data_IF_051048957669
#
_entry.id   IF_051048957669
#
_cell.length_a   1.000
_cell.length_b   1.000
_cell.length_c   1.000
_cell.angle_alpha   90.00
_cell.angle_beta   90.00
_cell.angle_gamma   90.00
#
_symmetry.space_group_name_H-M   'P 1'
#
loop_
_entity.id
_entity.type
_entity.pdbx_description
1 polymer ?
#
# COMPACT_ATOMS: atom_id res chain seq x y z
N UNK A 1 -28.08 7.92 5.46
CA UNK A 1 -28.52 6.97 5.17
C UNK A 1 -27.04 6.01 4.16
N UNK A 2 -26.58 5.07 4.51
CA UNK A 2 -25.60 4.53 3.79
C UNK A 2 -26.20 3.09 3.04
N UNK A 3 -25.75 3.09 1.91
CA UNK A 3 -26.35 1.77 0.73
C UNK A 3 -26.09 0.63 1.45
N UNK A 4 -26.83 -0.80 0.94
CA UNK A 4 -26.27 -1.66 1.89
C UNK A 4 -25.28 -2.35 1.18
N UNK A 5 -24.69 -2.05 -0.13
CA UNK A 5 -23.91 -2.55 -1.09
C UNK A 5 -22.29 -1.71 -0.89
N UNK A 6 -22.00 -0.71 -0.62
CA UNK A 6 -20.51 -0.08 -0.76
C UNK A 6 -19.69 -1.06 0.74
N UNK A 7 -19.31 -1.94 0.46
CA UNK A 7 -18.16 -2.72 1.75
C UNK A 7 -17.35 -1.69 1.48
N UNK A 8 -16.91 -1.11 2.27
CA UNK A 8 -15.37 -0.15 2.10
C UNK A 8 -14.38 -1.00 2.04
N UNK A 9 -13.32 -0.67 1.38
CA UNK A 9 -12.32 -1.59 1.72
C UNK A 9 -11.45 -1.78 3.28
N UNK A 10 -11.49 -3.16 3.74
CA UNK A 10 -10.86 -3.24 5.51
C UNK A 10 -9.74 -3.37 5.38
N UNK A 11 -9.48 -2.64 4.23
CA UNK A 11 -7.60 -1.62 4.70
C UNK A 11 -7.75 -0.72 3.82
N UNK A 12 -7.47 0.20 4.72
CA UNK A 12 -7.01 1.55 4.76
C UNK A 12 -5.16 2.11 4.77
N UNK A 13 -4.81 3.29 3.85
CA UNK A 13 -3.47 3.13 3.21
C UNK A 13 -3.41 5.00 4.19
N UNK A 14 -2.52 5.07 5.05
CA UNK A 14 -2.13 6.74 5.43
C UNK A 14 -1.23 7.01 5.07
N UNK A 15 -0.52 7.88 5.04
CA UNK A 15 -1.38 8.98 3.83
C UNK A 15 -2.01 8.34 2.55
N UNK A 16 -3.07 8.71 1.98
CA UNK A 16 -3.48 7.84 0.78
C UNK A 16 -2.86 8.28 -0.57
N UNK A 17 -1.35 8.83 -0.77
CA UNK A 17 -1.10 9.44 -1.58
C UNK A 17 0.58 9.89 -1.04
N UNK A 18 1.53 9.20 -2.17
CA UNK A 18 2.97 9.32 -2.23
C UNK A 18 3.60 10.57 -3.01
N UNK A 19 3.87 11.62 -2.34
CA UNK A 19 4.67 12.67 -3.34
C UNK A 19 5.89 12.41 -3.11
N UNK A 20 6.65 12.53 -4.36
CA UNK A 20 8.52 12.54 -4.17
C UNK A 20 8.85 13.95 -4.81
N UNK A 21 10.38 13.85 -4.88
CA UNK A 21 10.83 14.66 -6.31
C UNK A 21 12.01 14.08 -6.34
N UNK A 22 11.92 15.08 -8.27
CA UNK A 22 12.57 13.86 -9.20
C UNK A 22 14.18 13.56 -8.43
N UNK A 23 14.85 14.30 -7.64
CA UNK A 23 16.04 13.52 -6.95
C UNK A 23 15.89 12.61 -5.86
N UNK A 24 14.62 11.93 -6.37
CA UNK A 24 14.10 11.32 -5.34
C UNK A 24 13.83 11.60 -3.69
N UNK A 25 13.78 10.10 -2.81
CA UNK A 25 13.11 9.97 -1.13
C UNK A 25 12.07 9.36 -0.71
N UNK A 26 12.09 9.53 0.11
CA UNK A 26 11.33 8.18 1.11
C UNK A 26 9.70 8.67 1.18
N UNK A 27 8.55 7.75 1.52
CA UNK A 27 7.50 8.04 1.83
C UNK A 27 6.93 6.93 2.49
N UNK A 28 6.28 7.25 4.19
CA UNK A 28 6.04 6.13 4.86
C UNK A 28 4.79 6.15 5.27
N UNK A 29 4.24 5.21 4.93
CA UNK A 29 2.73 4.83 4.86
C UNK A 29 2.40 3.83 5.76
N UNK A 30 1.10 3.76 6.75
CA UNK A 30 0.88 3.01 7.72
C UNK A 30 -0.20 2.30 6.80
N UNK A 31 -0.52 1.08 6.88
CA UNK A 31 -1.76 -0.29 6.15
C UNK A 31 -2.57 -0.73 7.57
N UNK A 32 -3.94 0.26 7.18
CA UNK A 32 -4.42 -0.14 8.51
C UNK A 32 -5.80 -1.06 8.17
N UNK A 33 -5.85 -2.35 9.20
CA UNK A 33 -7.06 -3.24 8.48
C UNK A 33 -8.09 -2.77 9.56
N UNK A 34 -8.95 -2.16 8.93
CA UNK A 34 -10.23 -1.57 9.84
C UNK A 34 -11.20 -2.84 9.88
N UNK A 35 -10.65 -4.09 9.34
CA UNK A 35 -11.93 -5.48 9.21
C UNK A 35 -11.68 -6.43 10.83
N UNK A 36 -12.43 -6.88 10.46
CA UNK A 36 -12.44 -8.03 11.81
C UNK A 36 -11.43 -9.77 11.53
N UNK A 37 -10.68 -9.49 10.37
CA UNK A 37 -10.16 -10.55 10.09
C UNK A 37 -8.39 -10.51 9.62
N UNK A 38 -7.65 -10.77 10.08
CA UNK A 38 -6.44 -11.12 9.97
C UNK A 38 -6.18 -10.98 8.72
N UNK A 39 -5.84 -10.11 7.34
CA UNK A 39 -5.23 -10.02 5.92
C UNK A 39 -3.91 -10.26 5.86
N UNK A 40 -3.51 -11.15 4.63
CA UNK A 40 -2.04 -11.24 4.02
C UNK A 40 -2.55 -9.77 2.92
N UNK A 41 -0.96 -9.23 2.71
CA UNK A 41 -1.14 -8.28 2.05
C UNK A 41 0.04 -8.29 1.03
N UNK A 42 -0.14 -8.25 -0.50
CA UNK A 42 0.96 -8.25 -1.40
C UNK A 42 0.72 -7.04 -2.09
N UNK A 43 2.40 -6.30 -2.11
CA UNK A 43 2.18 -5.07 -2.76
C UNK A 43 2.85 -4.84 -4.29
N UNK A 44 2.47 -4.40 -5.17
CA UNK A 44 3.05 -4.90 -6.56
C UNK A 44 3.19 -3.34 -7.18
N UNK A 45 4.19 -2.99 -7.28
CA UNK A 45 4.76 -2.25 -8.07
C UNK A 45 5.05 -1.98 -9.70
N UNK A 46 4.71 -0.90 -10.68
CA UNK A 46 4.89 -0.89 -12.08
C UNK A 46 6.37 -0.88 -12.65
N UNK A 47 6.98 0.29 -11.73
CA UNK A 47 8.53 0.56 -11.94
C UNK A 47 9.16 0.31 -10.54
N UNK A 48 9.53 -0.87 -10.92
CA UNK A 48 10.80 -1.48 -9.85
C UNK A 48 12.03 -0.88 -10.45
N UNK A 49 12.49 -0.04 -11.40
CA UNK A 49 13.90 0.79 -11.93
C UNK A 49 13.85 2.14 -11.05
N UNK A 50 12.90 2.62 -10.86
CA UNK A 50 12.45 4.06 -10.02
C UNK A 50 12.44 3.91 -8.29
N UNK A 51 11.44 2.57 -7.87
CA UNK A 51 10.82 2.89 -6.94
C UNK A 51 11.43 1.48 -6.32
N UNK A 52 11.52 1.42 -4.89
CA UNK A 52 11.31 0.05 -3.95
C UNK A 52 10.48 0.15 -2.88
N UNK A 53 10.42 -0.80 -2.71
CA UNK A 53 9.28 -0.72 -1.58
C UNK A 53 9.58 -1.91 -0.71
N UNK A 54 9.00 -1.86 0.82
CA UNK A 54 9.48 -2.53 1.58
C UNK A 54 8.63 -2.28 3.13
N UNK A 55 8.08 -3.27 3.40
CA UNK A 55 7.86 -5.10 2.81
C UNK A 55 7.10 -5.02 1.58
N UNK A 56 7.40 -5.71 0.86
CA UNK A 56 6.48 -6.26 -0.46
C UNK A 56 5.35 -7.43 0.09
N UNK A 57 5.37 -8.32 1.31
CA UNK A 57 4.57 -8.88 1.53
C UNK A 57 4.12 -8.85 2.75
N UNK A 58 3.21 -9.09 3.58
CA UNK A 58 2.91 -8.72 5.00
C UNK A 58 1.61 -8.76 5.41
N UNK A 59 1.73 -9.77 6.84
CA UNK A 59 0.27 -9.89 7.74
C UNK A 59 -0.26 -8.53 7.92
N UNK A 60 -1.40 -8.52 8.19
CA UNK A 60 -2.03 -7.01 9.06
C UNK A 60 -3.32 -7.76 9.82
N UNK A 61 -3.22 -7.65 11.20
CA UNK A 61 -3.96 -8.23 12.03
C UNK A 61 -5.33 -7.49 12.15
N UNK A 62 -6.34 -8.34 12.92
CA UNK A 62 -7.76 -7.16 12.48
C UNK A 62 -7.67 -5.94 13.59
N UNK A 63 -7.79 -4.89 13.22
CA UNK A 63 -8.25 -3.67 14.01
C UNK A 63 -6.49 -2.67 14.39
N UNK A 64 -5.72 -3.75 13.41
CA UNK A 64 -4.17 -3.29 13.84
C UNK A 64 -3.55 -2.79 12.39
N UNK A 65 -2.36 -1.98 12.65
CA UNK A 65 -1.77 -1.43 11.31
C UNK A 65 -0.29 -1.88 11.24
N UNK A 66 0.41 -1.57 10.46
CA UNK A 66 1.68 -1.78 9.96
C UNK A 66 2.00 -0.71 9.20
N UNK A 67 3.45 -0.79 9.27
CA UNK A 67 4.66 0.44 8.43
C UNK A 67 4.81 0.27 6.74
N UNK A 68 4.82 0.95 5.78
CA UNK A 68 5.53 0.52 4.79
C UNK A 68 6.54 1.71 4.03
N UNK A 69 7.01 1.52 3.46
CA UNK A 69 8.15 1.89 3.18
C UNK A 69 8.48 2.03 1.45
N UNK A 70 8.02 3.47 1.01
CA UNK A 70 8.13 3.35 -0.57
C UNK A 70 9.25 4.21 -0.93
N UNK A 71 10.76 3.88 -1.38
CA UNK A 71 12.03 4.61 -1.38
C UNK A 71 11.68 5.13 -2.90
N UNK A 72 11.96 6.11 -3.44
CA UNK A 72 12.14 6.75 -4.79
C UNK A 72 13.73 7.09 -5.43
N UNK A 73 13.88 6.37 -6.45
CA UNK A 73 15.46 6.63 -6.48
C UNK A 73 15.38 7.90 -7.16
N UNK A 74 16.37 8.47 -7.72
CA UNK A 74 16.82 9.93 -9.27
C UNK A 74 16.08 9.48 -10.29
N UNK A 75 15.43 10.16 -11.07
CA UNK A 75 15.02 9.94 -12.13
C UNK A 75 14.22 10.64 -12.49
N UNK A 76 13.71 10.87 -13.89
CA UNK A 76 12.80 11.62 -14.78
C UNK A 76 11.51 11.72 -13.99
N UNK A 77 10.55 13.22 -14.36
CA UNK A 77 9.37 13.51 -13.30
C UNK A 77 8.41 12.22 -13.71
N UNK A 78 7.32 12.02 -13.02
CA UNK A 78 6.41 10.33 -12.97
C UNK A 78 5.13 10.62 -12.27
N UNK A 79 4.45 9.79 -12.83
CA UNK A 79 2.94 9.80 -12.10
C UNK A 79 2.89 8.23 -12.05
N UNK A 80 2.53 7.34 -11.35
CA UNK A 80 2.94 6.08 -11.47
C UNK A 80 1.19 5.83 -9.80
N UNK A 81 1.25 4.40 -9.71
CA UNK A 81 0.34 3.94 -8.39
C UNK A 81 1.15 2.42 -7.96
N UNK A 82 1.06 2.53 -6.38
CA UNK A 82 1.17 1.41 -6.11
C UNK A 82 -0.02 0.33 -5.44
N UNK A 83 0.25 -0.64 -6.07
CA UNK A 83 -1.31 -1.60 -6.08
C UNK A 83 -1.08 -2.74 -5.04
N UNK A 84 -1.95 -2.55 -3.74
CA UNK A 84 -1.91 -3.46 -2.71
C UNK A 84 -3.34 -4.34 -3.21
N UNK A 85 -2.51 -5.49 -3.04
CA UNK A 85 -4.02 -6.80 -3.06
C UNK A 85 -4.01 -7.68 -1.60
N UNK A 86 -4.81 -8.11 -1.20
CA UNK A 86 -5.03 -8.10 0.32
C UNK A 86 -6.33 -9.55 -0.01
N UNK A 87 -6.06 -10.26 1.64
CA UNK A 87 -7.16 -11.15 1.47
C UNK A 87 -6.79 -11.72 2.96
N UNK A 88 -8.14 -12.05 3.03
CA UNK A 88 -8.49 -12.44 4.62
C UNK A 88 -7.51 -13.84 4.77
N UNK A 89 -6.83 -13.86 5.97
CA UNK A 89 -5.93 -14.99 6.02
C UNK A 89 -6.44 -15.92 7.85
N UNK A 90 -5.70 -16.60 7.75
CA UNK A 90 -6.01 -17.17 9.39
C UNK A 90 -4.34 -16.78 10.52
N UNK A 91 -4.90 -16.99 11.77
CA UNK A 91 -3.23 -17.24 12.20
C UNK A 91 -2.50 -18.27 12.18
N UNK A 92 -3.08 -19.62 11.41
CA UNK A 92 -2.27 -20.74 11.19
C UNK A 92 -1.50 -20.43 9.91
N UNK A 93 -1.43 -19.29 9.05
CA UNK A 93 -0.73 -18.92 8.26
C UNK A 93 0.43 -18.56 8.33
N UNK A 94 1.79 -19.10 8.03
CA UNK A 94 2.93 -19.09 8.81
C UNK A 94 3.80 -17.60 7.52
N UNK A 95 3.31 -17.76 6.18
CA UNK A 95 4.17 -17.16 5.33
C UNK A 95 3.15 -16.34 4.31
N UNK A 96 2.69 -14.89 4.34
CA UNK A 96 1.57 -14.21 3.82
C UNK A 96 1.71 -14.59 1.93
N UNK A 97 2.94 -14.99 1.85
CA UNK A 97 3.08 -15.41 0.14
C UNK A 97 2.14 -16.54 -0.42
N UNK A 98 2.68 -17.54 0.94
CA UNK A 98 1.79 -18.76 0.45
C UNK A 98 -0.01 -18.82 0.62
N UNK A 99 -0.31 -17.45 0.93
CA UNK A 99 -1.82 -17.14 1.47
C UNK A 99 -2.10 -16.94 -0.32
N UNK A 100 -1.48 -16.23 -0.80
CA UNK A 100 -1.45 -15.77 -2.35
C UNK A 100 -1.48 -16.90 -3.26
N UNK A 101 -1.30 -18.24 -3.10
CA UNK A 101 -1.36 -19.24 -3.91
C UNK A 101 -2.61 -19.95 -3.75
N UNK A 102 -3.41 -19.59 -2.62
CA UNK A 102 -4.26 -20.36 -2.53
C UNK A 102 -5.67 -19.52 -3.24
N UNK A 103 -6.62 -20.73 -4.02
CA UNK A 103 -7.45 -19.62 -5.00
C UNK A 103 -8.60 -18.84 -4.60
N UNK A 104 -8.42 -17.62 -3.54
CA UNK A 104 -8.67 -17.05 -2.70
C UNK A 104 -9.16 -15.76 -3.84
N UNK A 105 -10.10 -15.17 -4.25
CA UNK A 105 -9.71 -13.43 -5.14
C UNK A 105 -9.01 -12.75 -4.01
N UNK A 106 -8.17 -12.08 -4.51
CA UNK A 106 -7.80 -11.11 -4.34
C UNK A 106 -8.57 -9.88 -4.25
N UNK A 107 -8.91 -8.75 -2.79
CA UNK A 107 -9.38 -7.60 -2.95
C UNK A 107 -8.04 -6.26 -3.53
N UNK A 108 -8.44 -5.20 -3.62
CA UNK A 108 -7.12 -4.30 -4.32
C UNK A 108 -7.38 -2.92 -3.79
N UNK A 109 -6.71 -1.97 -3.15
CA UNK A 109 -6.78 -0.34 -3.24
C UNK A 109 -5.28 0.00 -3.90
N UNK A 110 -5.53 0.93 -4.36
CA UNK A 110 -4.42 1.96 -5.24
C UNK A 110 -4.25 3.02 -4.36
N UNK A 111 -2.77 3.03 -3.93
CA UNK A 111 -2.25 4.23 -4.04
C UNK A 111 -1.46 4.82 -5.00
N UNK A 112 -2.43 6.52 -5.25
CA UNK A 112 -1.01 7.54 -6.13
C UNK A 112 -0.14 7.49 -5.62
N UNK A 113 0.71 7.91 -6.48
CA UNK A 113 1.99 8.41 -6.82
C UNK A 113 2.76 9.53 -7.86
N UNK A 114 3.18 10.23 -7.27
CA UNK A 114 3.94 11.30 -8.16
C UNK A 114 4.63 12.09 -7.82
N UNK A 115 5.91 12.58 -8.95
CA UNK A 115 6.55 14.23 -8.57
C UNK A 115 5.95 15.33 -8.79
N UNK A 116 6.09 15.72 -7.32
CA UNK A 116 5.72 17.10 -7.30
C UNK A 116 7.76 18.02 -7.14
N UNK A 117 7.38 19.72 -7.36
CA UNK A 117 8.19 20.33 -7.03
C UNK A 117 8.74 20.49 -5.87
N UNK A 118 10.26 21.10 -5.18
CA UNK A 118 10.16 21.29 -4.20
C UNK A 118 9.63 22.55 -3.19
N UNK A 119 8.83 23.82 -4.56
CA UNK A 119 8.18 24.21 -3.80
C UNK A 119 6.75 23.47 -3.06
N UNK A 120 6.27 22.88 -3.90
CA UNK A 120 5.51 22.28 -3.63
C UNK A 120 5.08 21.00 -2.41
N UNK A 121 6.22 20.55 -2.08
CA UNK A 121 6.81 19.83 -1.26
C UNK A 121 7.04 20.75 0.26
N UNK A 122 6.95 22.08 0.89
CA UNK A 122 6.40 22.80 1.39
C UNK A 122 5.16 22.94 2.44
N UNK A 123 4.55 21.96 1.69
CA UNK A 123 2.80 22.64 2.01
C UNK A 123 2.58 21.31 2.89
N UNK A 124 3.37 20.25 2.49
CA UNK A 124 2.46 18.88 3.27
C UNK A 124 2.99 18.92 4.17
N UNK A 125 3.19 19.92 5.24
CA UNK A 125 2.99 20.26 6.87
C UNK A 125 1.90 20.37 7.37
#
# INVERSE_FOLDING_TARGET
>A
MTSPNDIEPVLSIDPDAAHFLITGGKSEHMLVNTGEKRIAVKVRCSDNSLFRVCPVYMFVEAGSCNNLVITRLPGPPKVDKLVFHYVPCTERDIDPKDVFKKKAKPESIKLPMDTITPDDALQVH
#
